data_IF_037170389376
#
_entry.id   IF_037170389376
#
_cell.length_a   1.000
_cell.length_b   1.000
_cell.length_c   1.000
_cell.angle_alpha   90.00
_cell.angle_beta   90.00
_cell.angle_gamma   90.00
#
_symmetry.space_group_name_H-M   'P 1'
#
loop_
_entity.id
_entity.type
_entity.pdbx_description
1 polymer ?
#
# COMPACT_ATOMS: atom_id res chain seq x y z
N UNK A 1 -21.98 28.19 -28.62
CA UNK A 1 -21.78 29.22 -27.35
C UNK A 1 -22.27 28.24 -26.13
N UNK A 2 -23.35 27.77 -26.03
CA UNK A 2 -24.06 27.34 -24.94
C UNK A 2 -24.04 25.79 -24.63
N UNK A 3 -23.87 25.00 -26.08
CA UNK A 3 -23.33 23.10 -26.01
C UNK A 3 -22.12 23.69 -25.58
N UNK A 4 -21.11 24.38 -26.10
CA UNK A 4 -20.06 23.80 -25.53
C UNK A 4 -19.52 24.72 -24.08
N UNK A 5 -20.22 25.40 -23.14
CA UNK A 5 -20.12 25.64 -21.67
C UNK A 5 -21.03 24.16 -21.13
N UNK A 6 -22.22 23.70 -21.52
CA UNK A 6 -22.58 22.59 -21.14
C UNK A 6 -21.77 21.47 -21.12
N UNK A 7 -20.94 20.80 -22.54
CA UNK A 7 -19.78 20.10 -21.97
C UNK A 7 -18.71 20.48 -21.84
N UNK A 8 -18.33 21.10 -21.50
CA UNK A 8 -17.05 21.93 -20.80
C UNK A 8 -17.46 21.70 -18.94
N UNK A 9 -18.59 22.03 -18.28
CA UNK A 9 -19.18 21.84 -17.33
C UNK A 9 -19.21 20.57 -16.88
N UNK A 10 -19.84 19.88 -17.94
CA UNK A 10 -20.37 18.13 -17.83
C UNK A 10 -18.65 17.85 -17.75
N UNK A 11 -17.53 17.84 -18.41
CA UNK A 11 -16.48 17.61 -18.52
C UNK A 11 -15.51 17.68 -17.07
N UNK A 12 -15.72 19.02 -16.88
CA UNK A 12 -15.45 19.59 -15.11
C UNK A 12 -15.86 18.73 -14.52
N UNK A 13 -17.25 18.76 -14.05
CA UNK A 13 -18.02 17.38 -13.22
C UNK A 13 -17.15 16.50 -12.98
N UNK A 14 -16.83 15.20 -13.91
CA UNK A 14 -16.54 14.05 -14.61
C UNK A 14 -14.83 14.08 -13.95
N UNK A 15 -14.44 14.89 -14.32
CA UNK A 15 -13.01 14.84 -13.45
C UNK A 15 -12.95 15.21 -12.08
N UNK A 16 -13.55 16.12 -11.56
CA UNK A 16 -13.88 16.11 -10.19
C UNK A 16 -14.57 15.19 -9.69
N UNK A 17 -15.28 14.41 -9.90
CA UNK A 17 -15.52 13.62 -9.34
C UNK A 17 -14.84 12.29 -9.57
N UNK A 18 -13.97 11.89 -10.52
CA UNK A 18 -12.84 11.02 -10.27
C UNK A 18 -11.94 11.35 -9.46
N UNK A 19 -11.33 12.44 -9.36
CA UNK A 19 -10.14 12.89 -8.45
C UNK A 19 -10.79 12.87 -7.17
N UNK A 20 -12.51 12.86 -6.27
CA UNK A 20 -12.70 13.16 -4.98
C UNK A 20 -12.62 11.58 -5.27
N UNK A 21 -13.14 10.56 -5.88
CA UNK A 21 -13.01 9.28 -5.47
C UNK A 21 -11.69 8.57 -4.95
N UNK A 22 -10.86 8.89 -5.97
CA UNK A 22 -9.17 8.56 -5.74
C UNK A 22 -8.58 9.32 -4.38
N UNK A 23 -8.99 10.57 -4.19
CA UNK A 23 -8.49 11.02 -2.95
C UNK A 23 -9.30 10.53 -1.77
N UNK A 24 -10.52 9.83 -1.76
CA UNK A 24 -11.40 8.77 -0.94
C UNK A 24 -10.56 7.74 -0.79
N UNK A 25 -9.96 6.72 -1.65
CA UNK A 25 -9.27 5.99 -1.66
C UNK A 25 -8.42 6.04 -0.70
N UNK A 26 -7.71 6.81 -1.01
CA UNK A 26 -6.23 7.31 -0.28
C UNK A 26 -6.16 7.83 1.52
N UNK A 27 -7.72 8.55 1.48
CA UNK A 27 -7.67 9.00 2.94
C UNK A 27 -8.20 7.11 3.41
N UNK A 28 -9.74 6.57 3.00
CA UNK A 28 -9.76 5.20 3.67
C UNK A 28 -8.04 4.47 3.35
N UNK A 29 -7.35 4.35 3.16
CA UNK A 29 -5.81 3.50 4.00
C UNK A 29 -5.09 3.93 4.79
N UNK A 30 -5.04 5.45 4.83
CA UNK A 30 -4.98 6.55 6.25
C UNK A 30 -5.72 5.93 7.20
N UNK A 31 -6.47 5.79 7.66
CA UNK A 31 -7.75 5.27 8.36
C UNK A 31 -7.10 4.13 8.94
N UNK A 32 -6.81 3.41 7.60
CA UNK A 32 -6.37 1.58 8.18
C UNK A 32 -5.21 1.90 8.59
N UNK A 33 -4.68 3.31 9.09
CA UNK A 33 -2.70 2.90 9.15
C UNK A 33 -2.15 2.53 8.19
N UNK A 34 -2.86 2.71 7.14
CA UNK A 34 -1.53 2.24 5.86
C UNK A 34 -1.51 3.64 4.98
N UNK A 35 0.10 3.99 5.03
CA UNK A 35 0.51 4.66 3.75
C UNK A 35 1.34 4.31 2.70
N UNK A 36 0.80 4.72 1.55
CA UNK A 36 1.95 4.62 0.53
C UNK A 36 2.75 5.68 0.14
N UNK A 37 3.82 5.49 0.05
CA UNK A 37 5.32 6.74 -0.57
C UNK A 37 5.66 6.02 -1.94
N UNK A 38 5.63 6.55 -2.84
CA UNK A 38 6.78 6.30 -3.77
C UNK A 38 8.21 6.51 -3.58
N UNK A 39 9.05 5.28 -3.39
CA UNK A 39 10.43 5.63 -3.05
C UNK A 39 11.30 5.47 -3.88
N UNK A 40 12.58 5.64 -3.74
CA UNK A 40 13.40 6.06 -4.61
C UNK A 40 13.57 4.25 -5.67
N UNK A 41 14.41 4.61 -7.07
CA UNK A 41 14.40 3.69 -8.38
C UNK A 41 13.02 3.32 -8.08
N UNK A 42 12.06 4.03 -8.55
CA UNK A 42 10.31 3.08 -8.44
C UNK A 42 9.95 2.00 -7.45
N UNK A 43 10.78 2.17 -6.75
CA UNK A 43 10.18 1.25 -5.69
C UNK A 43 8.74 1.88 -4.90
N UNK A 44 7.39 1.20 -4.61
CA UNK A 44 6.73 1.27 -3.76
C UNK A 44 6.74 0.98 -1.96
N UNK A 45 6.99 2.19 -1.60
CA UNK A 45 6.91 1.70 0.08
C UNK A 45 5.40 1.55 0.90
N UNK A 46 5.26 1.11 1.69
CA UNK A 46 3.88 0.85 2.37
C UNK A 46 4.46 0.72 3.84
N UNK A 47 3.80 1.52 4.43
CA UNK A 47 4.24 2.13 6.01
C UNK A 47 2.49 1.67 6.50
N UNK A 48 2.75 0.98 7.79
CA UNK A 48 1.76 0.60 8.73
C UNK A 48 2.07 1.44 9.78
N UNK A 49 1.27 1.79 10.29
CA UNK A 49 0.82 2.60 11.91
C UNK A 49 -0.40 1.41 12.55
N UNK A 50 -0.61 1.76 13.69
CA UNK A 50 -1.70 1.53 14.43
C UNK A 50 -1.38 0.21 15.33
N UNK A 51 -0.06 -0.62 14.64
CA UNK A 51 0.51 -2.44 15.16
C UNK A 51 0.47 -1.96 16.69
N UNK A 52 1.29 -0.97 17.50
CA UNK A 52 1.60 -1.05 18.56
C UNK A 52 0.65 -0.32 19.26
N UNK A 53 -0.02 -1.16 20.60
CA UNK A 53 -1.02 -0.18 20.81
C UNK A 53 -0.40 0.73 21.97
N UNK A 54 0.90 0.42 22.48
CA UNK A 54 2.23 1.45 23.15
C UNK A 54 1.97 2.89 22.81
N UNK A 55 2.59 2.56 21.04
CA UNK A 55 2.87 3.47 20.19
C UNK A 55 2.50 3.53 19.16
N UNK A 56 0.70 3.90 18.93
CA UNK A 56 0.32 3.44 17.73
C UNK A 56 1.00 4.14 16.40
N UNK A 57 1.54 5.59 16.77
CA UNK A 57 2.13 5.95 15.31
C UNK A 57 3.83 5.41 15.28
N UNK A 58 4.29 4.71 15.93
CA UNK A 58 5.39 3.58 15.56
C UNK A 58 5.06 2.95 14.09
N UNK A 59 5.67 3.66 13.12
CA UNK A 59 5.88 3.09 11.92
C UNK A 59 6.26 1.62 11.67
N UNK A 60 5.96 0.92 11.03
CA UNK A 60 6.05 -0.65 10.02
C UNK A 60 6.24 -0.45 8.44
N UNK A 61 7.29 -0.68 8.16
CA UNK A 61 7.28 -0.12 6.67
C UNK A 61 8.70 -1.17 5.94
N UNK A 62 7.57 -1.43 4.47
CA UNK A 62 8.43 -2.26 3.59
C UNK A 62 8.22 -1.99 2.03
N UNK A 63 9.96 -1.98 1.55
CA UNK A 63 9.59 -1.70 0.10
C UNK A 63 9.31 -2.74 -0.83
N UNK A 64 8.57 -2.48 -2.08
CA UNK A 64 8.20 -3.53 -3.03
C UNK A 64 8.44 -3.34 -4.42
N UNK A 65 8.89 -3.57 -5.28
CA UNK A 65 9.25 -3.50 -6.76
C UNK A 65 8.81 -5.05 -7.23
N UNK A 66 7.85 -4.50 -8.59
CA UNK A 66 8.27 -5.90 -9.71
C UNK A 66 9.04 -5.52 -11.05
N UNK A 67 9.84 -6.74 -11.27
CA UNK A 67 10.99 -6.50 -11.86
C UNK A 67 10.64 -7.03 -13.62
N UNK A 68 11.18 -6.78 -14.63
CA UNK A 68 10.72 -7.25 -15.91
C UNK A 68 10.28 -8.27 -15.98
N UNK A 69 10.72 -9.41 -14.96
CA UNK A 69 9.76 -11.03 -15.42
C UNK A 69 8.65 -11.03 -14.38
N UNK A 70 7.83 -9.77 -14.10
CA UNK A 70 6.87 -9.57 -13.13
C UNK A 70 6.83 -10.19 -11.95
N UNK A 71 8.01 -10.15 -11.37
CA UNK A 71 8.34 -11.05 -10.20
C UNK A 71 8.63 -9.57 -8.74
N UNK A 72 7.71 -10.09 -7.81
CA UNK A 72 7.68 -8.99 -6.86
C UNK A 72 9.14 -9.51 -6.31
N UNK A 73 9.64 -8.25 -5.51
CA UNK A 73 11.12 -8.30 -4.60
C UNK A 73 10.55 -7.55 -3.44
N UNK A 74 11.00 -7.69 -2.51
CA UNK A 74 10.83 -7.18 -1.55
C UNK A 74 12.43 -6.86 -0.38
N UNK A 75 12.27 -5.55 0.23
CA UNK A 75 13.35 -4.86 0.26
C UNK A 75 13.14 -4.08 1.74
N UNK A 76 14.18 -3.31 2.50
CA UNK A 76 14.00 -2.51 3.43
C UNK A 76 12.79 -2.59 4.50
N UNK A 77 12.75 -3.94 4.92
CA UNK A 77 11.76 -4.48 5.74
C UNK A 77 12.30 -3.92 7.24
N UNK A 78 11.72 -2.85 7.95
CA UNK A 78 12.09 -2.29 9.10
C UNK A 78 10.52 -2.52 9.96
N UNK A 79 10.35 -2.91 11.38
CA UNK A 79 11.24 -3.06 11.36
C UNK A 79 11.79 -5.00 11.06
N UNK A 80 13.12 -5.45 10.93
CA UNK A 80 13.30 -6.48 9.74
C UNK A 80 12.10 -7.86 10.02
N UNK A 81 12.36 -8.21 9.23
CA UNK A 81 11.36 -10.24 9.46
C UNK A 81 12.45 -11.19 9.10
N UNK A 82 12.53 -12.13 9.88
CA UNK A 82 13.33 -13.41 9.49
C UNK A 82 12.62 -14.00 8.08
N UNK A 83 13.70 -14.39 7.58
CA UNK A 83 13.90 -15.16 6.02
C UNK A 83 12.86 -16.02 6.33
N UNK A 84 12.43 -17.02 6.99
CA UNK A 84 11.78 -18.20 7.21
C UNK A 84 10.43 -17.57 7.52
N UNK A 85 10.16 -16.11 7.40
CA UNK A 85 8.50 -15.56 7.43
C UNK A 85 8.51 -14.92 6.11
N UNK A 86 9.22 -14.12 5.75
CA UNK A 86 9.27 -13.23 4.21
C UNK A 86 9.20 -14.50 2.97
N UNK A 87 9.95 -15.47 3.01
CA UNK A 87 10.23 -15.81 1.93
C UNK A 87 8.87 -17.27 1.48
N UNK A 88 8.48 -17.58 2.01
CA UNK A 88 7.15 -18.38 1.74
C UNK A 88 6.08 -17.59 1.50
N UNK A 89 5.53 -16.67 2.34
CA UNK A 89 5.37 -14.82 1.62
C UNK A 89 5.49 -14.53 0.72
N UNK A 90 6.81 -14.59 0.14
CA UNK A 90 6.47 -13.77 -0.64
C UNK A 90 6.72 -14.83 -2.18
N UNK A 91 6.81 -15.96 -2.06
CA UNK A 91 7.07 -17.28 -3.02
C UNK A 91 5.20 -17.34 -3.26
N UNK A 92 4.19 -17.28 -1.84
CA UNK A 92 3.01 -17.03 -3.13
C UNK A 92 2.61 -15.99 -3.33
N UNK A 93 2.98 -15.13 -2.88
CA UNK A 93 2.79 -13.40 -3.80
C UNK A 93 3.32 -13.83 -5.41
N UNK A 94 4.26 -14.01 -5.33
CA UNK A 94 4.51 -14.44 -6.60
C UNK A 94 4.32 -15.39 -7.93
N UNK A 95 3.26 -16.51 -6.67
CA UNK A 95 2.54 -17.83 -7.46
C UNK A 95 1.12 -17.15 -7.84
N UNK A 96 1.13 -16.48 -6.66
CA UNK A 96 -0.67 -16.23 -6.99
C UNK A 96 -1.14 -14.95 -7.14
N UNK A 97 0.00 -13.74 -7.38
CA UNK A 97 -0.40 -12.69 -7.66
C UNK A 97 -1.31 -11.71 -6.64
N UNK A 98 -1.34 -12.23 -5.32
CA UNK A 98 -2.28 -11.85 -4.28
C UNK A 98 -1.66 -10.91 -3.63
N UNK A 99 -1.60 -9.37 -3.99
CA UNK A 99 -0.88 -8.64 -3.25
C UNK A 99 -1.25 -8.31 -1.63
N UNK A 100 -3.06 -8.39 -2.05
CA UNK A 100 -3.82 -7.63 -0.47
C UNK A 100 -3.41 -8.92 0.33
N UNK A 101 -3.43 -10.24 0.16
CA UNK A 101 -3.56 -11.29 0.96
C UNK A 101 -1.63 -10.81 1.36
N UNK A 102 -0.65 -10.77 0.56
CA UNK A 102 1.11 -10.37 1.12
C UNK A 102 1.01 -9.59 2.44
N UNK A 103 -0.11 -8.08 1.88
CA UNK A 103 0.04 -6.95 3.08
C UNK A 103 -0.67 -7.33 4.16
N UNK A 104 -1.91 -8.02 4.06
CA UNK A 104 -2.38 -8.71 5.57
C UNK A 104 -1.72 -9.64 6.07
N UNK A 105 -1.09 -10.17 5.97
CA UNK A 105 -0.28 -10.90 6.42
C UNK A 105 1.11 -10.50 7.02
N UNK A 106 2.11 -9.82 6.33
CA UNK A 106 2.79 -8.71 7.04
C UNK A 106 2.30 -7.94 8.35
N UNK A 107 0.95 -7.35 8.10
CA UNK A 107 0.14 -6.42 9.02
C UNK A 107 0.47 -7.72 10.68
N UNK A 108 -0.71 -9.14 10.29
CA UNK A 108 -0.34 -9.51 11.33
C UNK A 108 0.52 -10.14 12.08
N UNK A 109 1.62 -10.49 11.20
CA UNK A 109 2.88 -10.95 11.81
C UNK A 109 3.22 -9.67 12.81
N UNK A 110 3.81 -8.81 12.17
CA UNK A 110 4.58 -7.08 13.00
C UNK A 110 3.06 -7.09 14.36
N UNK A 111 1.89 -7.25 14.06
CA UNK A 111 0.98 -7.51 15.43
C UNK A 111 1.08 -8.40 16.05
N UNK A 112 1.62 -9.32 15.65
CA UNK A 112 1.83 -10.37 17.05
C UNK A 112 3.24 -10.27 17.58
N UNK A 113 4.29 -10.18 16.93
CA UNK A 113 5.70 -9.66 17.63
C UNK A 113 5.17 -8.41 18.71
N UNK A 114 4.39 -7.24 18.50
CA UNK A 114 4.22 -6.40 19.35
C UNK A 114 3.82 -6.70 20.32
N UNK A 115 2.41 -7.57 20.08
CA UNK A 115 1.58 -8.16 21.49
C UNK A 115 2.01 -9.19 22.27
N UNK A 116 3.26 -10.06 21.80
CA UNK A 116 4.23 -11.05 22.51
C UNK A 116 4.92 -10.61 24.00
#
# INVERSE_FOLDING_TARGET
LEELRRALAEAERARAAEHNELTRGVLLYKRLGLDFERAHDDRLRLIFTQLDPREPLRPFSFCVHVDDNSTYHVSECSPPLPADVIDPMLAALNAQNNFGAFVCGLRRHWRAQVNA
#
